data_IF_077269845827
#
_entry.id   IF_077269845827
#
_cell.length_a   1.000
_cell.length_b   1.000
_cell.length_c   1.000
_cell.angle_alpha   90.00
_cell.angle_beta   90.00
_cell.angle_gamma   90.00
#
_symmetry.space_group_name_H-M   'P 1'
#
loop_
_entity.id
_entity.type
_entity.pdbx_description
1 polymer ?
#
# COMPACT_ATOMS: atom_id res chain seq x y z
N UNK A 1 -15.94 -0.87 -6.46
CA UNK A 1 -16.71 -2.10 -5.74
C UNK A 1 -16.39 -3.75 -6.09
N UNK A 2 -15.26 -4.21 -5.55
CA UNK A 2 -15.02 -5.93 -5.97
C UNK A 2 -15.34 -6.60 -5.30
N UNK A 3 -15.63 -7.89 -5.42
CA UNK A 3 -15.81 -9.05 -4.64
C UNK A 3 -14.47 -9.59 -4.88
N UNK A 4 -14.13 -10.04 -3.74
CA UNK A 4 -12.80 -11.02 -3.83
C UNK A 4 -12.77 -12.09 -2.62
N UNK A 5 -11.80 -13.09 -2.93
CA UNK A 5 -11.93 -14.25 -1.64
C UNK A 5 -11.15 -14.29 -1.11
N UNK A 6 -10.38 -14.34 0.27
CA UNK A 6 -9.63 -14.72 0.78
C UNK A 6 -8.76 -15.91 0.86
N UNK A 7 -7.66 -16.54 1.22
CA UNK A 7 -6.89 -17.95 1.58
C UNK A 7 -7.62 -18.84 1.97
N UNK A 8 -8.96 -18.68 2.59
CA UNK A 8 -10.09 -20.06 3.79
C UNK A 8 -11.32 -19.73 2.66
N UNK A 9 -11.41 -19.15 1.49
CA UNK A 9 -12.74 -19.19 0.56
C UNK A 9 -13.92 -18.07 1.45
N UNK A 10 -13.43 -17.33 2.08
CA UNK A 10 -14.29 -15.79 2.62
C UNK A 10 -14.42 -14.95 1.61
N UNK A 11 -15.45 -14.46 2.01
CA UNK A 11 -15.98 -13.33 0.89
C UNK A 11 -15.11 -12.04 1.65
N UNK A 12 -14.61 -11.33 0.51
CA UNK A 12 -13.75 -10.12 1.27
C UNK A 12 -14.45 -8.79 0.32
N UNK A 13 -14.52 -7.36 0.52
CA UNK A 13 -15.23 -6.93 -0.32
C UNK A 13 -13.85 -5.35 -0.27
N UNK A 14 -13.26 -5.37 -1.75
CA UNK A 14 -11.97 -3.79 -1.49
C UNK A 14 -12.81 -2.95 -2.54
N UNK A 15 -13.07 -1.62 -2.11
CA UNK A 15 -13.14 -0.46 -2.67
C UNK A 15 -12.19 0.46 -3.30
N UNK A 16 -12.08 0.64 -4.31
CA UNK A 16 -10.73 1.73 -5.11
C UNK A 16 -11.31 3.04 -4.31
N UNK A 17 -11.01 3.98 -4.06
CA UNK A 17 -11.22 5.46 -3.58
C UNK A 17 -10.75 5.84 -5.16
N UNK A 18 -11.68 7.00 -5.68
CA UNK A 18 -10.98 8.27 -6.15
C UNK A 18 -9.33 8.24 -6.43
N UNK A 19 -8.55 8.80 -7.13
CA UNK A 19 -7.67 9.24 -6.56
C UNK A 19 -7.05 10.41 -5.78
N UNK A 20 -6.48 10.08 -5.17
CA UNK A 20 -6.23 11.30 -4.01
C UNK A 20 -4.66 11.58 -4.02
N UNK A 21 -4.72 13.33 -3.46
CA UNK A 21 -3.24 14.14 -3.54
C UNK A 21 -3.36 14.54 -4.66
N UNK A 22 -1.67 15.45 -4.62
CA UNK A 22 -1.62 16.15 -6.05
C UNK A 22 -0.84 15.28 -7.16
N UNK A 23 -0.37 13.81 -6.08
CA UNK A 23 0.29 12.92 -6.68
C UNK A 23 -0.93 11.50 -7.70
N UNK A 24 -2.20 11.74 -7.28
CA UNK A 24 -3.22 11.24 -7.68
C UNK A 24 -3.25 9.53 -7.03
N UNK A 25 -2.73 9.61 -5.89
CA UNK A 25 -2.56 7.92 -5.47
C UNK A 25 -3.99 7.25 -4.75
N UNK A 26 -3.42 6.18 -5.27
CA UNK A 26 -4.68 5.12 -4.87
C UNK A 26 -4.98 4.63 -3.38
N UNK A 27 -6.33 4.70 -2.90
CA UNK A 27 -6.32 4.43 -1.61
C UNK A 27 -6.89 2.83 -2.11
N UNK A 28 -6.88 2.16 -0.52
CA UNK A 28 -8.09 1.35 -1.02
C UNK A 28 -8.94 0.35 0.40
N UNK A 29 -10.20 0.43 0.68
CA UNK A 29 -10.79 -0.01 1.69
C UNK A 29 -10.73 -1.80 1.61
N UNK A 30 -10.45 -2.34 2.65
CA UNK A 30 -10.55 -3.61 2.79
C UNK A 30 -11.32 -3.86 3.60
N UNK A 31 -12.87 -4.53 3.43
CA UNK A 31 -14.02 -4.70 4.33
C UNK A 31 -13.89 -6.18 4.29
N UNK A 32 -14.25 -6.35 6.24
CA UNK A 32 -14.27 -7.53 6.51
C UNK A 32 -15.83 -8.19 6.67
N UNK A 33 -16.23 -9.78 7.47
CA UNK A 33 -17.25 -9.82 7.42
C UNK A 33 -18.37 -9.05 8.47
N UNK A 34 -17.43 -8.67 9.36
CA UNK A 34 -17.82 -7.90 10.65
C UNK A 34 -17.89 -5.86 10.44
N UNK A 35 -18.16 -5.92 9.17
CA UNK A 35 -18.07 -4.59 9.18
C UNK A 35 -17.15 -3.87 9.43
N UNK A 36 -15.76 -4.42 9.52
CA UNK A 36 -14.82 -3.69 10.08
C UNK A 36 -13.84 -3.09 9.10
N UNK A 37 -12.79 -2.93 8.73
CA UNK A 37 -12.11 -2.14 7.57
C UNK A 37 -10.69 -2.03 7.33
N UNK A 38 -10.28 -2.20 7.19
CA UNK A 38 -8.58 -1.84 6.77
C UNK A 38 -8.57 -1.23 5.83
N UNK A 39 -8.34 0.17 5.81
CA UNK A 39 -7.96 1.13 4.83
C UNK A 39 -6.07 0.98 4.46
N UNK A 40 -5.21 0.82 3.00
CA UNK A 40 -4.16 0.79 2.11
C UNK A 40 -3.80 2.06 2.14
N UNK A 41 -3.04 2.69 2.27
CA UNK A 41 -2.93 3.79 2.24
C UNK A 41 -3.18 4.85 2.55
N UNK A 42 -3.08 6.16 3.29
CA UNK A 42 -4.03 7.42 3.57
C UNK A 42 -3.36 8.23 2.98
N UNK A 43 -3.74 8.98 1.65
CA UNK A 43 -3.11 10.04 1.13
C UNK A 43 -3.90 11.06 1.14
N UNK A 44 -4.79 11.47 1.69
CA UNK A 44 -4.78 12.92 1.67
C UNK A 44 -6.40 13.02 2.05
N UNK A 45 -7.83 13.93 1.92
CA UNK A 45 -9.00 14.44 2.19
C UNK A 45 -9.76 13.04 3.26
N UNK A 46 -9.30 13.51 4.70
CA UNK A 46 -9.83 12.45 5.56
C UNK A 46 -11.57 12.23 5.69
N UNK A 47 -12.06 13.91 5.29
CA UNK A 47 -13.84 13.81 5.25
C UNK A 47 -14.27 12.84 3.88
N UNK A 48 -13.60 12.94 2.49
CA UNK A 48 -14.09 11.76 1.50
C UNK A 48 -13.56 10.34 1.99
N UNK A 49 -12.24 9.91 2.88
CA UNK A 49 -12.20 8.71 3.05
C UNK A 49 -12.95 8.26 4.44
N UNK A 50 -13.39 9.14 5.27
CA UNK A 50 -14.58 8.43 6.24
C UNK A 50 -16.24 8.29 5.46
N UNK A 51 -16.38 9.25 4.39
CA UNK A 51 -17.16 9.92 3.82
C UNK A 51 -17.71 8.20 3.35
N UNK A 52 -16.53 7.76 2.59
CA UNK A 52 -16.90 6.77 2.02
C UNK A 52 -16.78 5.64 2.37
N UNK A 53 -15.82 4.92 3.62
CA UNK A 53 -16.60 3.98 4.98
C UNK A 53 -17.96 4.36 5.51
N UNK A 54 -17.95 5.48 6.40
CA UNK A 54 -19.70 5.21 6.49
C UNK A 54 -20.87 5.19 5.35
N UNK A 55 -20.33 5.49 4.41
CA UNK A 55 -21.10 5.13 3.31
C UNK A 55 -21.61 3.69 2.96
N UNK A 56 -20.64 2.85 3.30
CA UNK A 56 -20.61 1.12 3.06
C UNK A 56 -21.11 0.94 4.80
N UNK A 57 -21.37 1.57 5.50
CA UNK A 57 -21.78 1.15 6.88
C UNK A 57 -20.34 0.06 7.48
N UNK A 58 -18.89 0.60 7.33
CA UNK A 58 -17.82 0.15 7.76
C UNK A 58 -17.21 1.27 8.76
N UNK A 59 -16.31 0.35 9.63
CA UNK A 59 -15.89 1.08 10.69
C UNK A 59 -14.36 0.83 10.69
N UNK A 60 -13.43 1.47 10.15
CA UNK A 60 -11.94 2.33 10.39
C UNK A 60 -11.50 1.50 11.71
N UNK A 61 -11.07 0.34 11.41
CA UNK A 61 -10.21 -0.06 12.42
C UNK A 61 -8.78 -0.37 12.38
N UNK A 62 -7.44 -0.23 10.96
CA UNK A 62 -7.07 -0.17 11.16
C UNK A 62 -6.24 0.62 9.64
N UNK A 63 -5.11 0.79 9.55
CA UNK A 63 -4.51 2.03 8.41
C UNK A 63 -3.18 1.10 8.22
N UNK A 64 -2.80 0.49 7.22
CA UNK A 64 -1.73 -0.10 7.08
C UNK A 64 -1.01 0.46 5.54
N UNK A 65 0.32 0.79 6.09
CA UNK A 65 1.01 1.86 4.74
C UNK A 65 2.01 1.05 4.18
N UNK A 66 1.67 1.23 2.70
CA UNK A 66 2.89 0.24 1.31
C UNK A 66 4.40 1.39 1.85
N UNK A 67 3.96 2.54 2.30
CA UNK A 67 5.39 2.80 2.31
C UNK A 67 5.25 4.33 3.19
N UNK A 68 6.38 4.90 3.11
CA UNK A 68 5.98 6.30 4.09
C UNK A 68 6.09 7.60 2.85
N UNK A 69 5.91 7.48 2.00
CA UNK A 69 5.85 9.31 1.45
C UNK A 69 4.68 9.42 1.88
N UNK A 70 4.82 11.29 1.45
CA UNK A 70 4.00 12.19 1.39
C UNK A 70 2.29 11.52 1.74
N UNK A 71 2.35 11.18 -0.06
CA UNK A 71 1.34 11.12 -0.22
C UNK A 71 0.47 9.85 -0.17
N UNK A 72 1.17 9.05 0.26
CA UNK A 72 0.27 7.50 1.21
C UNK A 72 0.09 7.70 2.65
N UNK A 73 0.82 8.72 3.46
CA UNK A 73 0.46 8.99 4.69
C UNK A 73 -0.22 10.33 5.10
N UNK A 74 -0.22 11.29 4.11
CA UNK A 74 -0.51 12.91 4.33
C UNK A 74 -1.82 12.70 5.43
N UNK A 75 -3.05 11.94 5.27
CA UNK A 75 -4.15 11.59 6.25
C UNK A 75 -4.07 11.40 7.29
N UNK A 76 -3.36 10.28 7.44
CA UNK A 76 -2.72 9.25 8.58
C UNK A 76 -3.60 9.74 10.13
N UNK A 77 -2.96 11.42 10.48
CA UNK A 77 -2.41 12.11 11.49
C UNK A 77 -4.21 12.13 12.01
N UNK A 78 -4.92 12.96 11.03
CA UNK A 78 -6.44 13.39 10.91
C UNK A 78 -7.30 12.13 11.05
N UNK A 79 -7.10 11.15 10.46
CA UNK A 79 -7.97 9.54 10.30
C UNK A 79 -7.73 9.36 11.79
N UNK A 80 -6.77 8.84 12.44
CA UNK A 80 -6.49 8.32 13.91
C UNK A 80 -6.84 9.29 14.86
N UNK A 81 -6.96 10.62 14.81
CA UNK A 81 -7.73 11.45 15.85
C UNK A 81 -9.14 11.58 16.01
N UNK A 82 -9.83 10.80 14.62
CA UNK A 82 -11.06 10.52 14.84
C UNK A 82 -11.99 9.74 14.37
N UNK A 83 -10.82 8.35 14.98
CA UNK A 83 -11.28 7.13 14.65
C UNK A 83 -10.53 5.78 15.86
N UNK A 84 -9.77 7.16 16.04
CA UNK A 84 -9.10 5.73 17.00
C UNK A 84 -8.08 4.68 16.60
N UNK A 85 -8.15 4.78 15.13
CA UNK A 85 -7.90 3.51 13.92
C UNK A 85 -6.11 3.55 14.48
N UNK A 86 -5.87 1.98 14.63
CA UNK A 86 -4.25 1.38 14.76
C UNK A 86 -3.38 1.71 13.25
N UNK A 87 -1.95 2.16 13.18
CA UNK A 87 -1.20 2.34 12.64
C UNK A 87 -0.19 1.49 11.73
N UNK A 88 -0.22 1.02 10.26
CA UNK A 88 0.61 -0.22 10.80
C UNK A 88 1.54 0.30 9.46
N UNK A 89 3.25 0.31 9.61
CA UNK A 89 4.14 0.75 9.07
C UNK A 89 5.32 -0.34 8.88
N UNK A 90 5.99 -0.22 7.78
CA UNK A 90 7.27 -1.15 7.96
C UNK A 90 8.63 -0.53 8.96
N UNK A 91 9.56 -1.10 9.72
CA UNK A 91 10.26 -0.73 10.91
C UNK A 91 11.06 0.47 10.18
N UNK A 92 11.90 0.07 8.70
CA UNK A 92 12.39 1.16 7.97
C UNK A 92 11.44 2.83 7.69
N UNK A 93 10.60 2.52 7.30
CA UNK A 93 9.85 4.03 7.08
C UNK A 93 8.99 4.49 8.38
N UNK A 94 9.03 3.95 9.44
CA UNK A 94 8.40 4.44 10.48
C UNK A 94 9.26 6.10 10.11
N UNK A 95 10.19 6.40 10.32
CA UNK A 95 10.64 7.62 10.77
C UNK A 95 10.15 8.74 9.80
N UNK A 96 9.88 8.26 8.65
CA UNK A 96 9.29 9.52 7.41
C UNK A 96 7.65 9.59 8.12
N UNK A 97 6.72 8.49 9.30
CA UNK A 97 5.78 9.68 9.60
C UNK A 97 5.91 10.47 10.23
N UNK A 98 7.55 11.28 10.80
CA UNK A 98 7.74 11.89 11.29
C UNK A 98 8.62 13.35 11.22
N UNK A 99 9.59 12.30 9.87
CA UNK A 99 10.74 13.49 8.76
C UNK A 99 9.91 13.78 7.78
N UNK A 100 9.92 15.46 7.55
CA UNK A 100 9.11 16.23 6.00
C UNK A 100 10.28 15.64 5.58
N UNK A 101 11.49 15.58 5.47
CA UNK A 101 12.29 15.25 3.99
C UNK A 101 12.55 13.75 3.73
N UNK A 102 12.28 13.24 5.14
CA UNK A 102 12.10 11.27 4.76
C UNK A 102 11.00 10.68 3.71
N UNK A 103 9.68 11.72 3.99
CA UNK A 103 8.55 11.67 3.39
C UNK A 103 8.40 12.28 2.37
N UNK A 104 9.71 13.57 1.64
CA UNK A 104 9.33 13.81 0.89
C UNK A 104 8.56 15.35 0.45
N UNK A 105 7.80 15.58 1.97
CA UNK A 105 6.63 17.33 1.82
C UNK A 105 7.84 17.91 1.31
N UNK A 106 8.55 18.06 2.01
CA UNK A 106 9.36 19.49 1.40
C UNK A 106 9.97 19.48 -0.36
N UNK A 107 10.30 18.40 -0.97
CA UNK A 107 10.94 18.26 -1.52
C UNK A 107 9.77 19.11 -3.16
N UNK A 108 8.11 18.46 -2.88
CA UNK A 108 7.60 18.58 -3.59
C UNK A 108 6.64 19.58 -3.10
N UNK A 109 6.94 20.46 -2.00
CA UNK A 109 6.90 21.72 -1.33
C UNK A 109 5.38 21.42 -0.61
N UNK A 110 5.23 20.64 -0.48
CA UNK A 110 3.87 20.34 -0.02
C UNK A 110 3.53 20.89 1.41
N UNK A 111 2.28 21.61 1.61
CA UNK A 111 1.94 22.83 2.77
C UNK A 111 0.59 22.22 3.66
N UNK A 112 1.07 22.56 4.89
CA UNK A 112 0.24 21.83 6.03
C UNK A 112 -0.65 20.67 5.78
N UNK A 113 0.94 19.59 5.69
CA UNK A 113 0.76 18.02 5.60
C UNK A 113 0.90 18.00 7.26
N UNK A 114 0.44 17.29 7.58
CA UNK A 114 0.44 16.53 9.30
C UNK A 114 1.43 15.34 9.75
N UNK A 115 2.47 15.70 10.50
CA UNK A 115 3.59 14.96 11.03
C UNK A 115 2.39 13.76 11.84
N UNK A 116 2.44 12.52 11.75
CA UNK A 116 2.04 11.66 12.87
C UNK A 116 2.72 11.14 13.90
N UNK A 117 2.57 11.33 15.21
CA UNK A 117 3.49 11.50 16.10
C UNK A 117 2.77 10.13 17.43
N UNK A 118 1.81 9.80 16.94
CA UNK A 118 1.00 8.96 17.62
C UNK A 118 1.85 7.30 17.81
N UNK A 119 1.26 6.35 18.15
CA UNK A 119 1.69 5.58 18.43
C UNK A 119 1.50 4.44 17.11
N UNK A 120 2.21 4.01 17.03
CA UNK A 120 2.83 3.41 15.65
C UNK A 120 3.13 1.62 15.44
N UNK A 121 2.24 0.47 15.09
CA UNK A 121 2.57 -0.82 15.17
C UNK A 121 3.91 -0.74 13.62
N UNK A 122 5.05 -1.49 14.34
CA UNK A 122 5.92 -2.12 13.24
C UNK A 122 5.59 -3.53 12.85
N UNK A 123 6.18 -3.58 11.53
CA UNK A 123 6.39 -4.78 11.09
C UNK A 123 7.23 -5.32 10.17
N UNK A 124 7.67 -6.35 9.84
CA UNK A 124 8.58 -6.82 9.13
C UNK A 124 8.05 -7.71 7.79
N UNK A 125 8.84 -8.50 7.22
CA UNK A 125 8.48 -9.41 6.27
C UNK A 125 7.96 -11.08 7.06
N UNK A 126 8.52 -11.30 8.05
CA UNK A 126 7.80 -12.23 9.26
C UNK A 126 6.31 -12.12 9.22
N UNK A 127 6.01 -10.76 9.85
CA UNK A 127 4.89 -10.34 9.93
C UNK A 127 3.41 -10.56 9.43
N UNK A 128 2.46 -11.24 9.73
CA UNK A 128 0.77 -11.51 9.21
C UNK A 128 0.67 -10.64 9.64
N UNK A 129 -0.43 -9.56 8.98
CA UNK A 129 -1.50 -8.26 9.91
C UNK A 129 -2.51 -8.81 9.13
N UNK A 130 -3.40 -8.90 10.62
CA UNK A 130 -4.76 -9.38 10.37
C UNK A 130 -6.12 -8.16 10.70
N UNK A 131 -7.13 -8.34 10.44
CA UNK A 131 -8.16 -7.80 10.79
C UNK A 131 -9.50 -8.78 10.23
N UNK A 132 -9.95 -9.20 11.89
CA UNK A 132 -11.01 -10.02 11.56
C UNK A 132 -10.40 -11.49 10.91
N UNK A 133 -11.07 -12.15 10.46
CA UNK A 133 -10.87 -12.99 9.11
C UNK A 133 -9.85 -12.75 8.10
N UNK A 134 -9.52 -11.39 8.09
CA UNK A 134 -8.66 -11.19 7.03
C UNK A 134 -6.81 -11.07 7.21
N UNK A 135 -6.38 -11.81 6.76
CA UNK A 135 -4.81 -12.01 6.43
C UNK A 135 -3.95 -11.48 5.66
N UNK A 136 -3.17 -10.72 5.88
CA UNK A 136 -2.38 -10.13 4.86
C UNK A 136 -1.01 -10.42 5.52
N UNK A 137 -0.26 -11.21 4.55
CA UNK A 137 1.06 -11.50 3.61
C UNK A 137 1.64 -10.44 4.05
N UNK A 138 2.77 -10.03 4.32
CA UNK A 138 4.07 -8.70 4.11
C UNK A 138 4.82 -9.51 3.30
N UNK A 139 5.01 -8.74 2.13
CA UNK A 139 6.21 -9.25 0.83
C UNK A 139 6.99 -7.48 1.13
N UNK A 140 8.31 -7.77 1.63
CA UNK A 140 9.14 -6.94 1.30
C UNK A 140 9.78 -6.46 0.09
N UNK A 141 9.62 -5.07 -0.47
CA UNK A 141 9.91 -4.91 -1.87
C UNK A 141 10.43 -3.55 -1.66
N UNK A 142 11.69 -3.51 -1.10
CA UNK A 142 12.50 -2.44 -1.26
C UNK A 142 13.24 -1.85 -2.41
N UNK A 143 13.15 -0.55 -2.25
CA UNK A 143 13.63 -0.35 -3.89
C UNK A 143 13.16 1.45 -4.21
N UNK A 144 11.86 1.81 -3.69
CA UNK A 144 11.21 2.91 -4.03
C UNK A 144 11.58 3.81 -2.45
N UNK A 145 11.46 2.87 -1.83
CA UNK A 145 12.06 3.14 -0.54
C UNK A 145 12.36 2.06 0.32
N UNK A 146 13.17 2.19 1.37
CA UNK A 146 14.29 0.95 1.73
C UNK A 146 12.68 0.10 2.76
N UNK A 147 11.67 0.71 3.24
CA UNK A 147 10.40 0.22 4.01
C UNK A 147 9.64 -0.46 3.20
N UNK A 148 9.51 0.03 1.60
CA UNK A 148 8.30 -0.51 0.65
C UNK A 148 8.34 -2.07 0.67
N UNK A 149 6.80 -2.13 0.97
CA UNK A 149 6.13 -3.64 1.06
C UNK A 149 4.71 -4.07 0.03
N UNK A 150 4.66 -4.52 -0.12
CA UNK A 150 3.18 -5.27 -0.83
C UNK A 150 2.55 -6.28 0.50
N UNK A 151 1.58 -6.01 0.16
CA UNK A 151 0.67 -6.40 1.25
C UNK A 151 -0.57 -7.74 0.77
N UNK A 152 -0.55 -8.97 0.70
CA UNK A 152 -1.12 -9.55 0.18
C UNK A 152 -2.24 -10.66 0.77
N UNK A 153 -3.64 -10.41 0.33
CA UNK A 153 -4.60 -10.91 1.22
C UNK A 153 -5.21 -11.81 -0.34
N UNK A 154 -5.92 -13.18 0.25
CA UNK A 154 -5.83 -13.81 -0.98
C UNK A 154 -5.16 -13.91 -2.38
N UNK A 155 -5.84 -13.87 -3.49
CA UNK A 155 -5.20 -13.83 -5.02
C UNK A 155 -5.15 -12.19 -4.66
N UNK A 156 -5.22 -11.12 -4.09
CA UNK A 156 -4.97 -9.98 -4.28
C UNK A 156 -4.07 -8.97 -3.66
N UNK A 157 -2.89 -8.53 -4.32
CA UNK A 157 -2.09 -8.02 -3.78
C UNK A 157 -1.70 -6.24 -3.87
N UNK A 158 -1.55 -5.43 -2.96
CA UNK A 158 -1.57 -3.86 -2.54
C UNK A 158 0.12 -3.94 -2.60
N UNK A 159 0.11 -3.47 -4.50
CA UNK A 159 1.77 -3.29 -4.36
C UNK A 159 2.41 -1.61 -4.17
N UNK A 160 1.50 -0.71 -3.67
CA UNK A 160 2.20 0.30 -3.29
C UNK A 160 2.77 1.09 -4.38
N UNK A 161 3.82 1.63 -4.37
CA UNK A 161 4.99 2.07 -5.66
C UNK A 161 5.90 0.95 -5.99
N UNK A 162 5.47 -0.06 -6.07
CA UNK A 162 6.64 -1.37 -6.12
C UNK A 162 6.21 -1.38 -7.71
N UNK A 163 5.24 -2.24 -7.66
CA UNK A 163 4.87 -2.48 -9.19
C UNK A 163 2.98 -1.71 -10.03
N UNK A 164 3.40 -1.35 -10.92
CA UNK A 164 2.30 -0.36 -11.47
C UNK A 164 2.29 -0.98 -13.03
N UNK A 165 0.70 -0.66 -13.51
CA UNK A 165 0.72 -1.15 -14.55
C UNK A 165 1.48 -0.72 -15.76
N UNK A 166 2.29 -2.18 -15.99
CA UNK A 166 3.13 -1.78 -17.22
C UNK A 166 4.14 -1.11 -16.77
N UNK A 167 4.57 -0.31 -15.27
CA UNK A 167 5.40 0.40 -15.14
C UNK A 167 6.48 0.10 -13.68
N UNK A 168 7.29 0.35 -12.42
CA UNK A 168 7.77 0.90 -11.62
C UNK A 168 7.37 2.16 -10.66
N UNK A 169 7.41 1.38 -9.18
CA UNK A 169 8.16 3.16 -9.11
C UNK A 169 9.48 3.27 -9.14
N UNK A 170 9.39 4.68 -9.19
CA UNK A 170 10.90 5.30 -9.02
C UNK A 170 11.68 4.91 -8.26
N UNK A 171 13.03 5.14 -8.16
CA UNK A 171 14.20 4.99 -7.32
C UNK A 171 15.63 5.63 -7.30
N UNK A 172 15.06 7.11 -8.18
CA UNK A 172 16.04 8.48 -7.75
C UNK A 172 16.26 9.41 -6.58
N UNK A 173 15.00 8.88 -5.50
CA UNK A 173 14.59 9.50 -3.96
C UNK A 173 15.37 9.25 -3.17
N UNK A 174 15.72 9.67 -1.97
CA UNK A 174 17.42 9.73 -1.13
C UNK A 174 17.37 8.80 -1.00
N UNK A 175 16.26 7.53 -0.04
CA UNK A 175 16.63 5.94 -0.14
C UNK A 175 16.30 5.18 -1.18
N UNK A 176 15.99 5.17 -2.01
CA UNK A 176 15.52 5.03 -3.33
C UNK A 176 16.71 3.65 -3.83
N UNK A 177 16.62 2.62 -4.33
CA UNK A 177 17.83 1.80 -4.93
C UNK A 177 17.17 1.20 -6.05
N UNK A 178 17.74 1.15 -7.78
CA UNK A 178 17.05 0.39 -8.76
C UNK A 178 17.40 -0.95 -8.29
N UNK A 179 18.56 -1.11 -7.85
CA UNK A 179 19.53 -2.58 -7.59
C UNK A 179 18.18 -3.34 -6.67
N UNK A 180 17.92 -2.87 -5.58
CA UNK A 180 16.99 -3.13 -4.43
C UNK A 180 15.34 -3.65 -5.27
N UNK A 181 15.25 -2.96 -6.32
CA UNK A 181 13.67 -2.78 -6.89
C UNK A 181 13.99 -4.00 -7.87
N UNK A 182 14.87 -4.26 -8.74
CA UNK A 182 15.30 -4.94 -9.51
C UNK A 182 14.99 -6.70 -8.78
N UNK A 183 15.49 -6.88 -7.69
CA UNK A 183 15.50 -8.04 -6.39
C UNK A 183 14.14 -8.22 -6.03
N UNK A 184 13.61 -6.93 -5.69
CA UNK A 184 11.88 -6.59 -5.04
C UNK A 184 10.87 -7.03 -6.64
N UNK A 185 11.12 -6.73 -7.72
CA UNK A 185 10.31 -7.60 -8.90
C UNK A 185 10.35 -8.98 -9.17
N UNK A 186 12.01 -9.68 -8.93
CA UNK A 186 12.37 -10.77 -9.11
C UNK A 186 11.91 -11.76 -8.02
N UNK A 187 11.42 -11.39 -6.77
CA UNK A 187 10.40 -12.09 -5.55
C UNK A 187 8.85 -11.62 -6.03
N UNK A 188 8.39 -10.73 -7.14
CA UNK A 188 6.84 -10.71 -7.38
C UNK A 188 6.90 -11.53 -8.74
N UNK A 189 7.90 -11.68 -9.80
CA UNK A 189 7.48 -12.52 -10.28
C UNK A 189 7.50 -13.93 -10.49
N UNK A 190 8.36 -13.90 -9.51
CA UNK A 190 8.29 -15.73 -8.92
C UNK A 190 7.13 -16.01 -7.97
N UNK A 191 5.93 -15.35 -7.85
CA UNK A 191 5.29 -15.24 -7.23
C UNK A 191 3.88 -16.38 -7.82
N UNK A 192 3.48 -17.12 -7.07
CA UNK A 192 2.72 -18.07 -7.76
C UNK A 192 0.69 -17.69 -8.23
N UNK A 193 0.57 -18.05 -8.97
CA UNK A 193 -0.78 -17.89 -9.26
C UNK A 193 -0.88 -16.33 -10.27
N UNK A 194 -2.06 -15.63 -10.82
CA UNK A 194 -2.65 -14.92 -11.11
C UNK A 194 -3.90 -13.66 -10.02
N UNK A 195 -2.46 -13.13 -9.34
CA UNK A 195 -3.19 -12.45 -8.35
C UNK A 195 -3.53 -10.48 -8.96
N UNK A 196 -4.80 -10.01 -8.66
CA UNK A 196 -5.18 -8.71 -8.95
C UNK A 196 -3.92 -7.77 -8.23
N UNK A 197 -3.24 -7.14 -9.05
CA UNK A 197 -2.43 -5.68 -8.58
C UNK A 197 -3.49 -4.57 -8.50
N UNK A 198 -3.46 -4.18 -7.15
CA UNK A 198 -3.92 -2.77 -6.68
C UNK A 198 -2.66 -1.90 -6.03
N UNK A 199 -2.15 -0.98 -7.38
CA UNK A 199 -1.04 -0.08 -6.97
C UNK A 199 -1.12 0.78 -6.37
N UNK A 200 -0.21 1.88 -5.90
CA UNK A 200 -0.26 3.00 -5.31
C UNK A 200 -0.78 4.09 -6.19
N UNK A 201 -0.09 3.68 -7.69
CA UNK A 201 -0.42 4.96 -8.86
C UNK A 201 -1.14 3.94 -10.02
N UNK A 202 -1.83 4.93 -11.01
CA UNK A 202 -2.48 4.08 -12.09
C UNK A 202 -3.44 3.21 -11.85
N UNK A 203 -3.49 2.42 -12.81
CA UNK A 203 -5.08 1.40 -13.03
C UNK A 203 -4.34 0.35 -12.08
N UNK A 204 -5.89 -0.58 -11.77
CA UNK A 204 -5.54 -1.83 -10.72
C UNK A 204 -5.16 -2.98 -12.43
N UNK A 205 -4.37 -4.11 -12.40
CA UNK A 205 -3.89 -4.80 -13.50
C UNK A 205 -3.98 -6.09 -12.85
N UNK A 206 -3.21 -7.13 -13.37
CA UNK A 206 -2.89 -8.64 -12.90
C UNK A 206 -1.39 -9.37 -12.96
N UNK A 207 -0.92 -9.93 -12.30
CA UNK A 207 0.29 -10.12 -12.35
C UNK A 207 0.64 -10.81 -13.62
N UNK A 208 0.01 -11.55 -14.04
CA UNK A 208 -0.05 -12.00 -15.23
C UNK A 208 -0.03 -11.40 -16.28
N UNK A 209 -0.77 -10.28 -16.51
CA UNK A 209 -0.75 -9.39 -17.76
C UNK A 209 0.63 -8.13 -17.77
N UNK A 210 1.06 -7.98 -16.22
CA UNK A 210 2.47 -7.69 -15.64
C UNK A 210 3.52 -8.65 -16.25
N UNK A 211 3.25 -9.77 -15.93
CA UNK A 211 4.79 -10.51 -16.51
C UNK A 211 4.73 -10.74 -17.88
N UNK A 212 3.69 -10.43 -18.33
CA UNK A 212 3.48 -10.71 -20.11
C UNK A 212 4.20 -9.04 -20.41
N UNK A 213 4.03 -7.79 -20.20
CA UNK A 213 3.94 -6.28 -20.83
C UNK A 213 4.54 -5.87 -20.71
N UNK A 214 5.21 -6.04 -18.65
CA UNK A 214 6.28 -4.99 -17.92
C UNK A 214 7.12 -5.22 -18.19
N UNK A 215 8.04 -3.89 -18.64
CA UNK A 215 9.30 -3.90 -19.38
C UNK A 215 10.49 -4.90 -18.52
N UNK A 216 10.06 -4.19 -16.83
CA UNK A 216 10.69 -3.88 -15.80
C UNK A 216 10.65 -5.29 -15.27
N UNK A 217 9.33 -5.89 -15.29
CA UNK A 217 9.06 -7.22 -14.56
C UNK A 217 9.87 -8.39 -15.21
N UNK A 218 9.67 -8.63 -16.77
CA UNK A 218 9.86 -9.44 -17.52
C UNK A 218 11.50 -9.45 -17.24
N UNK A 219 12.22 -8.45 -17.35
CA UNK A 219 13.61 -8.17 -17.06
C UNK A 219 13.82 -9.24 -16.26
N UNK A 220 13.02 -8.83 -15.11
CA UNK A 220 13.37 -9.16 -13.71
C UNK A 220 13.37 -11.22 -13.78
N UNK A 221 12.12 -11.34 -14.51
CA UNK A 221 11.80 -12.81 -14.90
C UNK A 221 12.55 -13.53 -15.30
N UNK A 222 13.52 -12.79 -16.27
CA UNK A 222 14.46 -13.45 -17.32
C UNK A 222 15.93 -13.79 -16.17
N UNK A 223 16.06 -12.48 -15.45
CA UNK A 223 17.29 -12.98 -14.91
C UNK A 223 16.95 -14.31 -13.16
N UNK A 224 15.80 -14.63 -13.27
CA UNK A 224 15.56 -15.99 -12.35
C UNK A 224 15.91 -17.03 -13.01
N UNK A 225 16.42 -17.15 -14.53
CA UNK A 225 16.41 -18.53 -15.33
C UNK A 225 18.50 -18.71 -15.47
#
# INVERSE_FOLDING_TARGET
MKEAVNKKGQIMIIYRLKPLSVCETNSYIVASEENNCVLIDAPADPDYILGEIESHGLTLKKIFLTHGHFDHIGAVADLVDRTGCEVYIHIMDKPKLTDDAGMLANLFRIRGHRNYTGKVNVFTEDDILKLDELEFDVLETPGHTSGSVCFICGMNMFSGDTLFSRSVGRTDMPDGSSTALMKSLMKIADLGGNLTVYPGHMNVTTLDAERKYNPYLRQAAEALK
#
